data_IF_107538917892
#
_entry.id   IF_107538917892
#
_cell.length_a   1.000
_cell.length_b   1.000
_cell.length_c   1.000
_cell.angle_alpha   90.00
_cell.angle_beta   90.00
_cell.angle_gamma   90.00
#
_symmetry.space_group_name_H-M   'P 1'
#
loop_
_entity.id
_entity.type
_entity.pdbx_description
1 polymer ?
#
# COMPACT_ATOMS: atom_id res chain seq x y z
N UNK A 1 16.00 13.21 7.07
CA UNK A 1 14.88 13.04 8.25
C UNK A 1 15.19 11.12 8.37
N UNK A 2 15.44 10.75 9.46
CA UNK A 2 15.67 9.49 9.64
C UNK A 2 14.02 8.88 9.85
N UNK A 3 13.89 7.37 9.27
CA UNK A 3 12.17 6.93 9.70
C UNK A 3 12.64 6.07 9.74
N UNK A 4 13.02 5.57 11.02
CA UNK A 4 13.12 4.03 11.52
C UNK A 4 12.08 3.60 11.59
N UNK A 5 12.23 1.91 11.40
CA UNK A 5 11.44 0.90 11.41
C UNK A 5 11.46 0.41 12.94
N UNK A 6 10.38 0.85 13.69
CA UNK A 6 9.86 0.43 15.13
C UNK A 6 9.40 -1.22 15.37
N UNK A 7 9.52 -1.49 16.46
CA UNK A 7 8.62 -2.98 16.67
C UNK A 7 7.51 -2.64 16.81
N UNK A 8 6.78 -3.35 16.72
CA UNK A 8 4.72 -3.34 17.10
C UNK A 8 4.73 -3.41 18.54
N UNK A 9 3.61 -2.33 19.34
CA UNK A 9 3.51 -2.69 20.67
C UNK A 9 2.02 -3.11 20.61
N UNK A 10 1.51 -4.12 20.44
CA UNK A 10 0.24 -4.41 20.97
C UNK A 10 -0.87 -3.32 21.63
N UNK A 11 -2.02 -2.97 20.65
CA UNK A 11 -2.59 -2.11 21.01
C UNK A 11 -2.00 -0.70 21.30
N UNK A 12 -1.58 0.38 21.14
CA UNK A 12 -0.93 1.02 20.91
C UNK A 12 -1.39 1.82 19.76
N UNK A 13 -1.65 2.68 19.99
CA UNK A 13 -2.02 3.83 18.83
C UNK A 13 -1.26 4.20 17.91
N UNK A 14 -0.94 3.68 16.76
CA UNK A 14 -0.42 4.77 15.70
C UNK A 14 -0.58 5.55 15.22
N UNK A 15 -0.17 7.30 15.46
CA UNK A 15 -0.41 8.03 14.81
C UNK A 15 0.30 8.19 13.69
N UNK A 16 -0.73 8.71 12.50
CA UNK A 16 -0.03 8.46 11.04
C UNK A 16 -1.02 9.97 10.46
N UNK A 17 0.08 10.77 9.48
CA UNK A 17 -0.68 11.55 8.37
C UNK A 17 -0.51 11.06 6.80
N UNK A 18 -1.61 11.19 6.25
CA UNK A 18 -1.47 11.24 4.92
C UNK A 18 -0.95 11.66 4.12
N UNK A 19 0.42 11.63 2.94
CA UNK A 19 0.64 12.85 2.39
C UNK A 19 0.08 14.20 1.45
N UNK A 20 0.30 15.08 1.77
CA UNK A 20 -0.22 16.29 1.59
C UNK A 20 -0.46 15.81 -0.15
N UNK A 21 -1.62 16.39 -1.03
CA UNK A 21 -1.65 16.91 -2.11
C UNK A 21 -0.28 17.19 -3.14
N UNK A 22 0.29 17.98 -2.22
CA UNK A 22 1.82 18.76 -2.78
C UNK A 22 2.27 17.36 -2.96
N UNK A 23 2.32 16.36 -2.38
CA UNK A 23 3.36 15.58 -2.92
C UNK A 23 2.70 14.28 -4.17
N UNK A 24 1.79 14.48 -4.20
CA UNK A 24 0.76 13.56 -5.37
C UNK A 24 1.17 14.56 -6.76
N UNK A 25 1.28 15.72 -6.57
CA UNK A 25 1.42 17.10 -7.45
C UNK A 25 3.18 16.52 -8.03
N UNK A 26 3.99 16.67 -6.85
CA UNK A 26 5.46 16.56 -6.76
C UNK A 26 5.77 15.39 -7.52
N UNK A 27 5.22 14.39 -7.64
CA UNK A 27 5.82 12.84 -8.48
C UNK A 27 5.39 12.54 -9.65
N UNK A 28 4.49 13.34 -10.06
CA UNK A 28 3.70 13.27 -11.07
C UNK A 28 2.33 13.08 -11.81
N UNK A 29 1.26 13.50 -10.60
CA UNK A 29 0.38 12.77 -10.67
C UNK A 29 -0.42 11.33 -10.51
N UNK A 30 -1.02 10.92 -11.63
CA UNK A 30 -1.32 9.49 -11.56
C UNK A 30 -0.74 8.53 -12.52
N UNK A 31 0.19 9.39 -13.18
CA UNK A 31 0.92 8.78 -13.86
C UNK A 31 2.47 8.72 -13.16
N UNK A 32 2.89 9.11 -12.36
CA UNK A 32 4.20 9.10 -11.56
C UNK A 32 3.83 8.16 -10.29
N UNK A 33 2.43 8.33 -9.43
CA UNK A 33 2.09 7.51 -8.58
C UNK A 33 2.04 6.11 -9.07
N UNK A 34 1.67 5.78 -10.26
CA UNK A 34 1.46 4.56 -10.61
C UNK A 34 2.70 4.32 -10.85
N UNK A 35 3.94 4.88 -11.84
CA UNK A 35 5.29 4.33 -11.74
C UNK A 35 5.77 3.69 -10.65
N UNK A 36 5.52 4.87 -9.52
CA UNK A 36 6.22 4.60 -7.94
C UNK A 36 5.71 2.96 -7.89
N UNK A 37 4.32 2.81 -7.69
CA UNK A 37 3.54 1.57 -7.01
C UNK A 37 4.42 0.40 -7.91
N UNK A 38 4.70 0.72 -9.61
CA UNK A 38 4.75 -0.38 -10.23
C UNK A 38 6.31 -1.07 -9.61
N UNK A 39 7.36 0.20 -9.82
CA UNK A 39 8.79 -0.21 -9.13
C UNK A 39 8.47 -0.66 -7.93
N UNK A 40 7.62 -0.28 -6.83
CA UNK A 40 7.09 -1.09 -5.69
C UNK A 40 7.05 -2.63 -5.53
N UNK A 41 6.16 -3.07 -6.54
CA UNK A 41 5.65 -4.18 -7.17
C UNK A 41 6.48 -5.22 -7.46
N UNK A 42 7.25 -4.99 -8.74
CA UNK A 42 8.42 -5.32 -8.48
C UNK A 42 9.42 -5.72 -7.88
N UNK A 43 9.31 -5.18 -6.83
CA UNK A 43 10.77 -5.56 -5.84
C UNK A 43 9.45 -6.27 -4.90
N UNK A 44 8.86 -6.24 -4.59
CA UNK A 44 7.34 -7.60 -4.24
C UNK A 44 7.65 -8.70 -4.25
N UNK A 45 7.82 -8.82 -5.75
CA UNK A 45 7.73 -10.19 -7.10
C UNK A 45 9.02 -10.83 -6.53
N UNK A 46 9.66 -10.17 -6.58
CA UNK A 46 11.62 -10.65 -6.15
C UNK A 46 11.31 -11.25 -4.26
N UNK A 47 10.52 -10.57 -4.12
CA UNK A 47 10.83 -10.70 -2.47
C UNK A 47 10.24 -11.73 -1.19
N UNK A 48 10.80 -11.65 -0.35
CA UNK A 48 10.73 -12.91 0.44
C UNK A 48 8.82 -13.13 0.83
N UNK A 49 8.04 -12.22 0.69
CA UNK A 49 6.57 -11.86 1.01
C UNK A 49 6.19 -12.12 -0.64
N UNK A 50 6.27 -12.82 -1.70
CA UNK A 50 5.90 -12.61 -2.68
C UNK A 50 4.78 -13.59 -2.85
N UNK A 51 4.97 -14.47 -1.83
CA UNK A 51 3.86 -15.38 -1.79
C UNK A 51 2.78 -15.61 -1.07
N UNK A 52 2.48 -14.31 -0.76
CA UNK A 52 1.63 -13.48 -0.60
C UNK A 52 0.33 -13.06 -1.73
N UNK A 53 1.09 -12.87 -2.92
CA UNK A 53 0.02 -12.26 -3.68
C UNK A 53 0.51 -13.74 -5.20
N UNK A 54 -0.94 -13.29 -6.04
CA UNK A 54 -0.78 -14.38 -6.92
C UNK A 54 0.50 -14.54 -7.55
N UNK A 55 0.54 -15.82 -8.33
CA UNK A 55 1.43 -16.44 -8.73
C UNK A 55 1.51 -15.71 -10.54
N UNK A 56 0.21 -15.82 -11.26
CA UNK A 56 -0.06 -15.81 -12.21
C UNK A 56 0.02 -13.81 -12.67
N UNK A 57 0.69 -13.72 -13.36
CA UNK A 57 0.86 -12.34 -13.93
C UNK A 57 -0.22 -11.38 -14.29
N UNK A 58 -1.19 -12.04 -14.73
CA UNK A 58 -2.41 -11.17 -14.91
C UNK A 58 -3.20 -10.72 -13.92
N UNK A 59 -3.38 -12.12 -12.86
CA UNK A 59 -3.84 -11.33 -11.46
C UNK A 59 -3.01 -10.96 -10.94
N UNK A 60 -1.25 -10.67 -10.53
CA UNK A 60 -0.53 -9.87 -9.91
C UNK A 60 -0.83 -8.38 -10.51
N UNK A 61 -1.19 -8.67 -11.64
CA UNK A 61 -1.29 -7.01 -12.40
C UNK A 61 -2.45 -6.31 -11.80
N UNK A 62 -3.53 -6.76 -11.65
CA UNK A 62 -4.61 -6.59 -11.16
C UNK A 62 -4.45 -5.97 -9.63
N UNK A 63 -3.50 -6.51 -8.51
CA UNK A 63 -3.59 -6.36 -7.38
C UNK A 63 -2.57 -4.85 -7.53
N UNK A 64 -1.12 -4.60 -8.30
CA UNK A 64 -0.98 -3.57 -8.40
C UNK A 64 -1.57 -2.41 -8.98
N UNK A 65 -2.59 -2.54 -9.94
CA UNK A 65 -3.46 -1.57 -10.06
C UNK A 65 -4.39 -1.31 -9.35
N UNK A 66 -4.99 -1.99 -8.25
CA UNK A 66 -6.16 -1.93 -7.07
C UNK A 66 -5.28 -0.99 -6.32
N UNK A 67 -4.12 -1.23 -5.63
CA UNK A 67 -3.12 -0.93 -4.67
C UNK A 67 -2.75 0.40 -5.37
N UNK A 68 -2.82 0.66 -6.53
CA UNK A 68 -2.08 2.13 -6.74
C UNK A 68 -3.20 3.11 -6.94
N UNK A 69 -4.31 2.61 -7.06
CA UNK A 69 -5.52 3.57 -7.07
C UNK A 69 -6.07 3.98 -5.17
N UNK A 70 -5.39 3.02 -4.64
CA UNK A 70 -5.84 3.53 -3.09
C UNK A 70 -4.67 4.54 -2.84
N UNK A 71 -3.25 4.41 -3.23
CA UNK A 71 -2.66 5.01 -3.07
C UNK A 71 -2.35 6.73 -3.81
N UNK A 72 -3.35 6.65 -4.89
CA UNK A 72 -3.74 8.01 -5.49
C UNK A 72 -4.12 8.54 -4.96
N UNK A 73 -5.35 7.92 -4.05
CA UNK A 73 -6.50 8.39 -3.10
C UNK A 73 -6.32 9.16 -2.24
N UNK A 74 -5.29 8.30 -1.12
CA UNK A 74 -4.86 8.81 0.40
C UNK A 74 -3.79 9.50 0.05
N UNK A 75 -2.92 9.92 -1.16
CA UNK A 75 -2.30 10.95 -1.27
C UNK A 75 -2.66 12.35 -1.46
N UNK A 76 -3.82 12.24 -1.88
CA UNK A 76 -4.52 13.41 -2.40
C UNK A 76 -5.12 13.74 -3.63
N UNK A 77 -5.02 12.56 -4.61
CA UNK A 77 -5.44 12.65 -6.23
C UNK A 77 -6.75 12.40 -5.77
N UNK A 78 -7.21 12.26 -7.31
CA UNK A 78 -8.84 11.78 -7.11
C UNK A 78 -9.47 10.17 -6.26
N UNK A 79 -10.74 10.29 -5.94
CA UNK A 79 -11.01 9.24 -5.17
C UNK A 79 -11.64 8.08 -6.25
N UNK A 80 -10.53 7.43 -6.98
CA UNK A 80 -10.67 6.04 -7.55
C UNK A 80 -10.83 5.06 -6.93
N UNK A 81 -10.66 5.03 -5.81
CA UNK A 81 -10.38 3.81 -4.57
C UNK A 81 -12.22 3.56 -4.28
N UNK A 82 -12.81 4.81 -3.71
CA UNK A 82 -14.21 4.62 -3.25
C UNK A 82 -14.96 3.39 -3.64
N UNK A 83 -14.98 2.93 -4.84
CA UNK A 83 -16.40 1.85 -5.07
C UNK A 83 -15.65 0.43 -4.88
N UNK A 84 -14.22 0.60 -4.36
CA UNK A 84 -13.49 -0.76 -3.47
C UNK A 84 -14.22 -1.35 -2.52
N UNK A 85 -14.08 0.20 -1.72
CA UNK A 85 -14.34 0.75 0.05
C UNK A 85 -15.44 0.05 0.12
N UNK A 86 -16.91 -0.04 -0.76
CA UNK A 86 -17.88 0.52 -0.14
C UNK A 86 -18.64 1.39 0.45
N UNK A 87 -18.29 2.38 0.57
CA UNK A 87 -19.07 3.09 1.54
C UNK A 87 -18.21 3.11 3.11
N UNK A 88 -17.55 2.25 3.21
CA UNK A 88 -16.40 1.52 4.36
C UNK A 88 -15.44 2.65 4.74
N UNK A 89 -14.84 3.12 5.75
CA UNK A 89 -14.06 3.85 6.18
C UNK A 89 -12.62 2.87 5.60
N UNK A 90 -11.43 3.68 4.86
CA UNK A 90 -10.71 3.46 3.92
C UNK A 90 -9.71 2.62 5.05
N UNK A 91 -9.40 2.99 6.32
CA UNK A 91 -8.26 2.05 7.17
C UNK A 91 -9.28 0.48 7.40
N UNK A 92 -10.36 0.85 7.99
CA UNK A 92 -11.15 0.14 8.30
C UNK A 92 -11.18 -0.98 7.06
N UNK A 93 -11.49 -0.85 6.25
CA UNK A 93 -11.73 -1.71 5.00
C UNK A 93 -10.08 -2.25 4.88
N UNK A 94 -9.11 -1.38 4.80
CA UNK A 94 -7.47 -1.68 4.76
C UNK A 94 -7.09 -2.68 6.03
N UNK A 95 -7.46 -2.88 6.80
CA UNK A 95 -7.32 -4.05 8.21
C UNK A 95 -8.51 -5.13 7.49
N UNK A 96 -9.78 -5.02 6.92
CA UNK A 96 -10.29 -5.98 6.72
C UNK A 96 -9.75 -7.33 5.36
N UNK A 97 -9.38 -6.25 4.52
CA UNK A 97 -9.00 -7.07 3.34
C UNK A 97 -7.72 -8.01 3.40
N UNK A 98 -6.66 -7.22 4.27
CA UNK A 98 -5.84 -7.57 5.09
C UNK A 98 -5.78 -9.09 6.49
N UNK A 99 -7.19 -9.84 6.67
CA UNK A 99 -7.68 -10.29 7.52
C UNK A 99 -7.42 -11.90 7.63
N UNK A 100 -7.23 -12.14 6.31
CA UNK A 100 -7.03 -13.32 5.39
C UNK A 100 -5.44 -13.33 5.18
N UNK A 101 -4.28 -13.01 5.47
CA UNK A 101 -3.34 -13.09 5.38
C UNK A 101 -1.92 -13.07 6.89
N UNK A 102 -1.18 -13.84 7.01
CA UNK A 102 -0.90 -13.69 8.44
C UNK A 102 0.61 -12.75 8.22
N UNK A 103 0.33 -11.82 8.32
CA UNK A 103 1.55 -11.02 8.40
C UNK A 103 1.83 -10.57 9.62
N UNK A 104 2.95 -11.40 9.88
CA UNK A 104 3.96 -11.27 11.02
C UNK A 104 4.71 -10.11 11.04
N UNK A 105 5.77 -9.29 11.67
CA UNK A 105 6.73 -8.37 11.80
C UNK A 105 7.95 -8.59 11.01
N UNK A 106 8.07 -9.59 10.77
CA UNK A 106 9.29 -9.76 9.17
C UNK A 106 8.82 -9.65 8.16
N UNK A 107 7.23 -10.16 7.82
CA UNK A 107 6.77 -9.82 6.49
C UNK A 107 6.68 -8.11 6.37
N UNK A 108 6.45 -7.63 7.49
CA UNK A 108 6.19 -5.80 7.43
C UNK A 108 7.35 -5.47 7.09
N UNK A 109 8.32 -6.11 7.80
CA UNK A 109 9.74 -5.33 7.75
C UNK A 109 10.02 -5.42 6.34
N UNK A 110 10.06 -6.48 5.29
CA UNK A 110 10.00 -6.86 4.35
C UNK A 110 9.65 -5.94 3.01
N UNK A 111 8.31 -5.50 3.56
CA UNK A 111 7.47 -4.79 3.02
C UNK A 111 7.54 -3.39 2.77
N UNK A 112 8.29 -2.84 3.86
CA UNK A 112 8.84 -1.39 4.11
C UNK A 112 10.09 -1.58 2.82
N UNK A 113 10.70 -2.47 2.67
CA UNK A 113 12.13 -2.13 2.34
C UNK A 113 12.71 -2.28 3.08
N UNK A 114 13.81 -3.22 3.01
CA UNK A 114 15.22 -2.90 3.73
C UNK A 114 16.36 -3.40 2.82
#
# INVERSE_FOLDING_TARGET
>A
MELPITPVKKGEQVPFRNPPRAFFESIGGEEGMRELMYDFYDKIYESEIAHFFPQDEKEFDKVKVKNSKFFIQICGGPKVYEEEAKGMDLNEYMIRVHDDFSINEKARVEWLGT
#
